data_IF_926471299807
#
_entry.id   IF_926471299807
#
_cell.length_a   1.000
_cell.length_b   1.000
_cell.length_c   1.000
_cell.angle_alpha   90.00
_cell.angle_beta   90.00
_cell.angle_gamma   90.00
#
_symmetry.space_group_name_H-M   'P 1'
#
loop_
_entity.id
_entity.type
_entity.pdbx_description
1 polymer ?
#
# COMPACT_ATOMS: atom_id res chain seq x y z
N UNK A 1 38.48 -11.53 -48.33
CA UNK A 1 38.42 -12.80 -47.83
C UNK A 1 36.49 -12.16 -47.17
N UNK A 2 35.73 -12.82 -47.90
CA UNK A 2 34.87 -14.01 -48.42
C UNK A 2 35.00 -14.98 -47.11
N UNK A 3 33.39 -14.85 -46.69
CA UNK A 3 32.96 -16.24 -45.87
C UNK A 3 31.31 -15.42 -45.00
N UNK A 4 30.66 -15.40 -45.87
CA UNK A 4 29.59 -16.82 -46.12
C UNK A 4 28.97 -17.66 -45.22
N UNK A 5 27.69 -17.54 -44.38
CA UNK A 5 26.55 -18.69 -44.00
C UNK A 5 25.35 -17.68 -43.90
N UNK A 6 24.29 -17.96 -44.50
CA UNK A 6 23.36 -18.48 -44.75
C UNK A 6 22.52 -18.82 -43.61
N UNK A 7 21.22 -17.69 -43.58
CA UNK A 7 20.04 -17.55 -43.73
C UNK A 7 19.33 -19.06 -43.19
N UNK A 8 17.94 -18.90 -42.30
CA UNK A 8 17.34 -19.21 -42.15
C UNK A 8 15.96 -19.04 -41.68
N UNK A 9 14.97 -18.65 -42.51
CA UNK A 9 13.75 -18.26 -42.70
C UNK A 9 12.72 -19.48 -41.44
N UNK A 10 11.73 -19.10 -40.78
CA UNK A 10 10.42 -19.74 -40.32
C UNK A 10 9.80 -18.83 -40.16
N UNK A 11 8.70 -18.58 -41.01
CA UNK A 11 7.23 -17.79 -40.41
C UNK A 11 6.43 -18.69 -39.90
N UNK A 12 5.94 -19.15 -38.69
CA UNK A 12 4.62 -19.53 -38.58
C UNK A 12 3.53 -18.34 -38.71
N UNK A 13 2.54 -18.64 -39.70
CA UNK A 13 1.69 -18.19 -39.64
C UNK A 13 0.44 -19.30 -39.52
N UNK A 14 -0.46 -20.11 -38.01
CA UNK A 14 -1.27 -20.77 -38.23
C UNK A 14 -3.02 -19.98 -38.39
N UNK A 15 -3.29 -20.14 -39.73
CA UNK A 15 -4.50 -19.38 -39.79
C UNK A 15 -5.19 -20.34 -39.83
N UNK A 16 -6.53 -20.69 -39.02
CA UNK A 16 -7.57 -21.69 -39.10
C UNK A 16 -8.52 -21.26 -39.94
N UNK A 17 -8.30 -22.20 -41.29
CA UNK A 17 -9.49 -22.37 -42.26
C UNK A 17 -10.61 -23.10 -41.93
N UNK A 18 -11.91 -22.51 -42.14
CA UNK A 18 -13.11 -23.35 -41.88
C UNK A 18 -13.57 -23.56 -43.13
N UNK A 19 -13.43 -25.15 -43.29
CA UNK A 19 -13.86 -25.78 -44.20
C UNK A 19 -15.58 -25.85 -44.37
N UNK A 20 -16.10 -25.24 -45.05
CA UNK A 20 -17.76 -25.54 -44.92
C UNK A 20 -17.95 -26.55 -45.93
N UNK A 21 -18.02 -27.90 -46.02
CA UNK A 21 -18.51 -29.05 -46.60
C UNK A 21 -19.87 -29.41 -46.85
N UNK A 22 -20.82 -28.52 -47.74
CA UNK A 22 -21.79 -29.00 -48.12
C UNK A 22 -22.12 -30.64 -48.89
N UNK A 23 -22.71 -31.22 -48.10
CA UNK A 23 -23.56 -32.57 -48.64
C UNK A 23 -24.85 -32.89 -47.81
N UNK A 24 -25.78 -33.02 -48.75
CA UNK A 24 -27.14 -33.84 -48.20
C UNK A 24 -27.11 -34.84 -48.48
N UNK A 25 -27.56 -36.45 -47.49
CA UNK A 25 -28.29 -36.88 -47.94
C UNK A 25 -28.82 -37.82 -46.70
N UNK A 26 -29.49 -38.01 -45.65
CA UNK A 26 -30.60 -38.83 -45.11
C UNK A 26 -29.77 -40.29 -44.50
N UNK A 27 -29.54 -40.26 -43.18
CA UNK A 27 -30.21 -41.94 -42.65
C UNK A 27 -30.43 -41.47 -40.99
N UNK A 28 -31.50 -41.26 -40.30
CA UNK A 28 -31.82 -42.02 -39.50
C UNK A 28 -31.58 -41.13 -37.85
N UNK A 29 -32.36 -40.52 -37.06
CA UNK A 29 -32.13 -39.83 -35.73
C UNK A 29 -31.69 -40.72 -34.74
N UNK A 30 -29.88 -40.43 -34.58
CA UNK A 30 -29.35 -40.91 -33.28
C UNK A 30 -29.91 -40.17 -32.05
N UNK A 31 -29.89 -40.46 -31.07
CA UNK A 31 -30.42 -39.52 -29.60
C UNK A 31 -29.75 -38.51 -29.60
N UNK A 32 -30.38 -37.42 -29.31
CA UNK A 32 -29.37 -35.96 -29.33
C UNK A 32 -28.75 -35.80 -28.11
N UNK A 33 -27.37 -35.29 -28.48
CA UNK A 33 -26.55 -35.35 -27.09
C UNK A 33 -26.70 -34.30 -27.13
N UNK A 34 -26.83 -34.05 -25.46
CA UNK A 34 -27.03 -33.10 -24.68
C UNK A 34 -25.61 -32.82 -24.24
N UNK A 35 -25.25 -31.46 -25.15
CA UNK A 35 -24.01 -31.16 -25.15
C UNK A 35 -24.45 -30.19 -23.66
N UNK A 36 -23.63 -30.67 -22.44
CA UNK A 36 -24.13 -29.74 -21.32
C UNK A 36 -23.34 -28.78 -21.42
N UNK A 37 -23.09 -28.04 -21.90
CA UNK A 37 -22.79 -26.45 -22.20
C UNK A 37 -22.07 -26.30 -20.19
N UNK A 38 -21.41 -26.63 -19.58
CA UNK A 38 -20.77 -26.53 -18.15
C UNK A 38 -20.33 -25.36 -18.88
N UNK A 39 -20.85 -24.05 -18.55
CA UNK A 39 -20.12 -22.55 -18.06
C UNK A 39 -19.05 -22.69 -17.03
N UNK A 40 -18.13 -22.08 -17.46
CA UNK A 40 -16.95 -22.27 -16.16
C UNK A 40 -17.90 -21.56 -14.80
N UNK A 41 -17.44 -22.04 -13.66
CA UNK A 41 -18.08 -21.25 -12.39
C UNK A 41 -17.09 -20.23 -12.28
N UNK A 42 -18.42 -19.16 -12.00
CA UNK A 42 -17.60 -17.68 -11.64
C UNK A 42 -17.07 -17.60 -10.32
N UNK A 43 -15.48 -16.80 -10.24
CA UNK A 43 -15.00 -16.88 -9.95
C UNK A 43 -15.23 -15.53 -8.43
N UNK A 44 -15.75 -16.31 -7.25
CA UNK A 44 -15.56 -14.94 -6.52
C UNK A 44 -14.70 -15.15 -5.64
N UNK A 45 -14.83 -13.60 -5.11
CA UNK A 45 -13.73 -13.53 -3.53
C UNK A 45 -14.57 -12.95 -2.82
N UNK A 46 -14.05 -12.82 -1.62
CA UNK A 46 -15.75 -12.60 -0.25
C UNK A 46 -14.42 -12.53 0.66
N UNK A 47 -13.94 -11.19 1.16
CA UNK A 47 -13.51 -10.79 2.40
C UNK A 47 -14.71 -10.38 3.49
N UNK A 48 -14.30 -10.41 4.24
CA UNK A 48 -15.45 -10.47 5.86
C UNK A 48 -14.31 -10.39 7.10
N UNK A 49 -13.25 -9.61 7.12
CA UNK A 49 -12.45 -9.56 8.29
C UNK A 49 -11.27 -8.54 7.44
N UNK A 50 -10.41 -8.36 8.77
CA UNK A 50 -9.10 -7.29 8.40
C UNK A 50 -8.23 -8.21 7.74
N UNK A 51 -7.56 -7.51 6.64
CA UNK A 51 -7.19 -8.24 5.67
C UNK A 51 -5.87 -7.12 5.78
N UNK A 52 -4.05 -7.02 6.69
CA UNK A 52 -3.14 -6.21 6.46
C UNK A 52 -2.25 -6.78 5.34
N UNK A 53 -1.91 -6.05 4.33
CA UNK A 53 -1.22 -6.12 3.48
C UNK A 53 0.46 -6.22 3.91
N UNK A 54 1.46 -7.44 3.73
CA UNK A 54 2.99 -7.62 3.67
C UNK A 54 3.74 -7.61 2.59
N UNK A 55 3.10 -7.60 1.56
CA UNK A 55 3.11 -7.46 0.26
C UNK A 55 2.54 -6.91 -0.88
N UNK A 56 2.83 -6.69 -2.15
CA UNK A 56 1.78 -6.68 -3.25
C UNK A 56 0.65 -7.47 -2.84
N UNK A 57 -0.37 -7.13 -3.34
CA UNK A 57 -1.66 -7.58 -3.46
C UNK A 57 -2.42 -7.49 -5.05
N UNK A 58 -2.63 -8.41 -5.79
CA UNK A 58 -3.48 -8.61 -7.08
C UNK A 58 -4.75 -9.77 -6.69
N UNK A 59 -5.54 -9.11 -7.04
CA UNK A 59 -6.89 -9.92 -6.73
C UNK A 59 -7.44 -9.61 -8.15
N UNK A 60 -7.93 -10.80 -8.46
CA UNK A 60 -8.41 -11.06 -9.85
C UNK A 60 -10.02 -12.13 -9.52
N UNK A 61 -11.07 -11.52 -9.77
CA UNK A 61 -12.36 -12.53 -9.68
C UNK A 61 -12.86 -12.07 -10.64
N UNK A 62 -14.37 -12.79 -10.95
CA UNK A 62 -15.63 -12.19 -11.46
C UNK A 62 -16.41 -11.37 -10.80
N UNK A 63 -16.50 -11.78 -9.01
CA UNK A 63 -17.05 -11.11 -8.24
C UNK A 63 -16.06 -10.53 -7.29
N UNK A 64 -16.21 -9.52 -6.42
CA UNK A 64 -15.39 -9.35 -5.48
C UNK A 64 -16.44 -8.76 -4.31
N UNK A 65 -16.56 -9.06 -3.01
CA UNK A 65 -17.49 -9.03 -2.42
C UNK A 65 -16.88 -9.22 -0.78
N UNK A 66 -17.16 -7.58 -0.59
CA UNK A 66 -16.58 -6.90 0.68
C UNK A 66 -17.48 -7.05 1.91
N UNK A 67 -17.43 -7.60 2.78
CA UNK A 67 -18.76 -8.01 4.07
C UNK A 67 -18.67 -6.50 4.93
N UNK A 68 -19.45 -6.19 5.37
CA UNK A 68 -19.19 -5.01 6.66
C UNK A 68 -17.98 -4.87 8.10
N UNK A 69 -17.54 -6.45 7.95
CA UNK A 69 -16.14 -6.54 8.67
C UNK A 69 -14.88 -6.14 7.72
N UNK A 70 -14.78 -5.93 6.82
CA UNK A 70 -13.42 -5.89 5.62
C UNK A 70 -13.08 -4.84 6.06
N UNK A 71 -11.73 -4.87 6.79
CA UNK A 71 -11.13 -4.01 6.32
C UNK A 71 -9.77 -4.09 6.18
N UNK A 72 -9.40 -3.73 5.21
CA UNK A 72 -8.13 -3.26 4.04
C UNK A 72 -6.81 -2.58 4.41
N UNK A 73 -5.65 -3.07 5.07
CA UNK A 73 -4.44 -1.99 5.26
C UNK A 73 -3.36 -2.37 4.35
N UNK A 74 -2.92 -1.16 4.00
CA UNK A 74 -1.77 -1.54 2.51
C UNK A 74 -0.56 -1.56 3.35
N UNK A 75 -0.38 -1.11 4.54
CA UNK A 75 0.91 -0.89 5.46
C UNK A 75 1.90 -0.86 4.19
N UNK A 76 1.87 0.05 3.23
CA UNK A 76 3.05 0.66 2.09
C UNK A 76 3.07 -0.11 0.81
N UNK A 77 2.48 -1.10 0.79
CA UNK A 77 2.07 -1.88 -0.25
C UNK A 77 0.78 -1.63 -1.16
N UNK A 78 1.10 -2.39 -2.79
CA UNK A 78 0.23 -1.97 -3.43
C UNK A 78 -0.76 -3.15 -3.65
N UNK A 79 -2.00 -2.67 -3.77
CA UNK A 79 -3.48 -3.25 -3.85
C UNK A 79 -3.99 -2.91 -5.00
N UNK A 80 -4.09 -4.19 -6.20
CA UNK A 80 -4.72 -3.95 -7.20
C UNK A 80 -6.13 -4.84 -7.29
N UNK A 81 -7.52 -4.47 -7.37
CA UNK A 81 -9.01 -5.75 -7.71
C UNK A 81 -8.79 -5.62 -9.27
N UNK A 82 -9.05 -6.21 -9.84
CA UNK A 82 -9.50 -6.50 -11.11
C UNK A 82 -10.85 -7.53 -11.27
N UNK A 83 -11.81 -7.07 -11.52
CA UNK A 83 -13.13 -7.53 -11.23
C UNK A 83 -14.20 -7.03 -12.22
N UNK A 84 -15.05 -8.30 -12.73
CA UNK A 84 -16.36 -7.68 -13.55
C UNK A 84 -17.42 -6.44 -12.52
N UNK A 85 -17.55 -7.29 -10.86
CA UNK A 85 -18.17 -6.57 -10.32
C UNK A 85 -17.93 -6.62 -8.94
N UNK A 86 -17.93 -5.68 -8.41
CA UNK A 86 -17.52 -5.28 -6.83
C UNK A 86 -19.18 -4.71 -6.00
N UNK A 87 -19.16 -5.53 -4.49
CA UNK A 87 -20.43 -5.08 -3.73
C UNK A 87 -19.49 -4.78 -3.07
N UNK A 88 -20.00 -4.53 -1.98
CA UNK A 88 -19.19 -3.37 -1.04
C UNK A 88 -20.29 -3.28 0.41
N UNK A 89 -20.58 -3.97 1.18
CA UNK A 89 -21.71 -3.55 2.03
C UNK A 89 -20.72 -2.47 3.15
N UNK A 90 -22.24 -1.90 3.92
CA UNK A 90 -21.55 -0.97 4.82
C UNK A 90 -20.57 -1.24 5.73
N UNK A 91 -19.62 -0.09 6.42
CA UNK A 91 -18.59 -0.48 7.17
C UNK A 91 -17.40 -0.90 6.89
N UNK A 92 -17.17 -0.92 5.06
CA UNK A 92 -15.96 -1.42 4.81
C UNK A 92 -14.66 -0.32 4.91
N UNK A 93 -14.03 -0.62 5.23
CA UNK A 93 -12.73 0.54 5.26
C UNK A 93 -11.38 0.16 4.62
N UNK A 94 -10.91 0.59 3.48
CA UNK A 94 -9.76 0.93 3.34
C UNK A 94 -8.60 2.05 3.64
N UNK A 95 -7.72 1.89 4.71
CA UNK A 95 -6.32 2.18 4.66
C UNK A 95 -5.47 2.32 4.60
N UNK A 96 -4.52 3.43 4.66
CA UNK A 96 -3.01 2.97 4.22
C UNK A 96 -2.36 2.41 5.53
N UNK A 97 -2.68 3.16 6.40
CA UNK A 97 -1.88 2.67 7.93
C UNK A 97 -2.87 2.54 9.15
N UNK A 98 -3.05 1.39 10.26
CA UNK A 98 -3.80 1.79 11.05
C UNK A 98 -3.05 2.17 12.21
N UNK A 99 -4.56 3.03 13.10
CA UNK A 99 -3.97 3.68 14.26
C UNK A 99 -2.40 3.56 14.96
N UNK A 100 -2.08 2.06 15.26
CA UNK A 100 -0.93 2.20 16.12
C UNK A 100 0.01 2.07 15.48
N UNK A 101 0.24 2.24 14.01
CA UNK A 101 0.89 1.92 12.80
C UNK A 101 0.90 3.45 12.22
N UNK A 102 0.50 4.43 12.34
CA UNK A 102 0.48 5.71 12.35
C UNK A 102 1.93 6.48 12.12
N UNK A 103 2.92 6.15 13.22
CA UNK A 103 4.15 6.73 14.02
C UNK A 103 5.16 5.78 13.39
N UNK A 104 5.98 6.02 12.77
CA UNK A 104 7.51 5.05 13.11
C UNK A 104 8.24 4.80 14.30
N UNK A 105 8.91 3.86 14.10
CA UNK A 105 10.12 3.66 14.96
C UNK A 105 11.13 4.86 15.20
N UNK A 106 11.56 5.22 16.92
CA UNK A 106 12.41 6.52 16.74
C UNK A 106 13.55 6.45 15.38
N UNK A 107 13.94 7.42 15.36
CA UNK A 107 14.82 7.21 14.14
C UNK A 107 14.79 6.61 12.90
N UNK A 108 13.62 6.22 12.73
CA UNK A 108 13.42 5.42 11.52
C UNK A 108 12.84 6.26 10.41
N UNK A 109 12.36 6.89 9.14
CA UNK A 109 12.03 7.54 8.27
C UNK A 109 10.50 7.02 8.03
N UNK A 110 9.52 7.48 7.75
CA UNK A 110 7.96 6.87 8.03
C UNK A 110 8.10 6.16 6.52
N UNK A 111 7.45 5.40 6.18
CA UNK A 111 6.31 4.62 5.39
C UNK A 111 5.62 5.37 4.70
N UNK A 112 5.64 5.08 3.33
CA UNK A 112 4.16 5.52 2.71
C UNK A 112 3.46 4.73 2.09
N UNK A 113 2.44 5.46 1.98
CA UNK A 113 0.76 4.97 1.89
C UNK A 113 0.57 3.40 0.81
N UNK A 114 1.14 3.33 -0.34
CA UNK A 114 1.15 2.12 -0.79
C UNK A 114 0.50 3.10 -2.21
N UNK A 115 -0.06 2.26 -3.22
CA UNK A 115 -1.10 2.61 -4.17
C UNK A 115 -2.52 1.54 -4.18
N UNK A 116 -3.43 1.81 -4.18
CA UNK A 116 -4.80 0.94 -4.16
C UNK A 116 -5.47 1.32 -5.51
N UNK A 117 -5.76 0.53 -6.51
CA UNK A 117 -6.36 0.29 -7.59
C UNK A 117 -7.08 -0.51 -7.51
N UNK A 118 -8.43 -0.01 -8.10
CA UNK A 118 -9.71 -0.80 -8.71
C UNK A 118 -10.39 -0.39 -9.47
N UNK A 119 -10.07 -1.74 -10.65
CA UNK A 119 -10.46 -1.82 -11.99
C UNK A 119 -11.95 -2.79 -11.88
N UNK A 120 -12.96 -2.29 -12.39
CA UNK A 120 -14.00 -3.01 -13.00
C UNK A 120 -14.92 -2.37 -13.74
N UNK A 121 -16.03 -3.49 -14.32
CA UNK A 121 -17.23 -3.34 -14.74
C UNK A 121 -18.62 -1.98 -13.92
N UNK A 122 -18.89 -2.82 -13.02
CA UNK A 122 -20.00 -2.55 -12.16
C UNK A 122 -19.34 -2.32 -10.77
N UNK A 123 -20.16 -1.34 -9.96
CA UNK A 123 -19.64 -1.19 -8.73
C UNK A 123 -21.50 -0.64 -7.71
N UNK A 124 -20.98 -1.14 -6.98
CA UNK A 124 -22.35 -1.10 -5.43
C UNK A 124 -21.73 -1.14 -3.68
N UNK A 125 -22.57 -0.61 -3.62
CA UNK A 125 -22.52 -0.30 -1.62
C UNK A 125 -21.98 1.01 -1.31
N UNK A 126 -21.00 0.81 -0.47
CA UNK A 126 -20.54 2.10 0.40
C UNK A 126 -19.22 1.60 0.59
N UNK A 127 -17.92 2.93 0.16
CA UNK A 127 -16.86 2.58 0.45
C UNK A 127 -15.93 3.91 0.85
N UNK A 128 -15.49 3.73 2.47
CA UNK A 128 -14.50 4.55 2.78
C UNK A 128 -13.09 4.24 2.66
N UNK A 129 -11.97 5.27 2.21
CA UNK A 129 -10.83 5.22 1.82
C UNK A 129 -10.11 6.16 2.80
N UNK A 130 -9.07 5.89 3.02
CA UNK A 130 -8.50 6.75 4.13
C UNK A 130 -6.96 6.17 3.38
N UNK A 131 -6.09 7.61 2.54
CA UNK A 131 -5.14 7.71 2.24
C UNK A 131 -4.09 8.46 3.27
N UNK A 132 -2.85 7.99 4.11
CA UNK A 132 -2.04 8.87 4.55
C UNK A 132 -0.63 7.76 4.94
N UNK A 133 0.43 8.72 4.73
CA UNK A 133 2.09 8.19 4.52
C UNK A 133 2.10 7.65 6.37
N UNK A 134 2.89 7.50 6.91
CA UNK A 134 3.48 6.96 8.44
C UNK A 134 4.25 8.13 8.62
N UNK A 135 4.14 8.71 10.33
CA UNK A 135 5.14 9.98 10.45
C UNK A 135 6.06 9.45 10.80
N UNK A 136 7.18 9.99 10.53
CA UNK A 136 8.93 9.89 10.28
C UNK A 136 8.71 9.74 11.95
N UNK A 137 9.79 9.05 12.55
CA UNK A 137 10.01 8.76 13.71
C UNK A 137 10.71 9.67 14.42
N UNK A 138 10.47 9.94 15.91
CA UNK A 138 11.25 10.99 16.52
C UNK A 138 12.88 10.85 16.25
N UNK A 139 13.43 11.87 16.41
CA UNK A 139 14.99 11.91 16.68
C UNK A 139 15.57 11.25 18.14
N UNK A 140 16.77 10.53 17.74
CA UNK A 140 17.55 10.55 19.08
C UNK A 140 17.43 11.43 20.47
N UNK A 141 17.44 10.89 21.34
CA UNK A 141 17.46 12.03 22.31
C UNK A 141 19.13 12.41 22.91
N UNK A 142 19.27 13.34 23.24
CA UNK A 142 20.19 14.27 23.52
C UNK A 142 21.07 14.41 25.10
N UNK A 143 21.81 15.00 25.74
CA UNK A 143 22.51 14.86 27.45
C UNK A 143 23.02 16.28 27.45
N UNK A 144 22.58 16.81 28.35
CA UNK A 144 23.70 18.10 28.87
C UNK A 144 24.93 17.61 29.74
N UNK A 145 25.53 19.14 29.57
CA UNK A 145 27.08 18.72 30.25
C UNK A 145 27.16 18.20 31.81
N UNK A 146 27.80 17.22 31.71
CA UNK A 146 27.85 16.48 33.11
C UNK A 146 29.10 17.51 33.37
N UNK A 147 28.68 18.28 34.74
CA UNK A 147 30.48 18.89 35.10
C UNK A 147 30.93 17.48 35.71
N UNK A 148 32.57 17.94 36.27
CA UNK A 148 33.24 17.21 36.46
C UNK A 148 32.75 16.62 37.78
N UNK A 149 32.32 15.69 38.38
CA UNK A 149 32.96 15.20 39.74
C UNK A 149 33.87 14.79 40.53
N UNK A 150 34.65 15.18 41.07
CA UNK A 150 35.68 14.86 41.67
C UNK A 150 35.06 13.75 42.92
N UNK A 151 35.18 12.74 42.40
CA UNK A 151 34.21 11.30 42.81
C UNK A 151 35.15 10.29 42.38
N UNK A 152 36.26 9.58 42.77
CA UNK A 152 37.22 8.60 42.83
C UNK A 152 36.72 7.44 41.70
N UNK A 153 35.74 7.19 42.07
CA UNK A 153 35.05 5.82 40.98
C UNK A 153 33.96 6.20 39.89
N UNK A 154 34.02 7.42 39.56
CA UNK A 154 32.55 8.21 38.52
C UNK A 154 33.20 9.18 37.61
N UNK A 155 34.59 9.00 37.01
CA UNK A 155 35.30 9.83 36.16
C UNK A 155 34.96 9.49 34.89
N UNK A 156 33.95 10.25 34.47
CA UNK A 156 33.24 10.07 32.91
C UNK A 156 32.90 11.80 32.99
N UNK A 157 33.78 12.48 32.09
CA UNK A 157 33.23 13.87 31.78
C UNK A 157 32.91 13.39 30.38
N UNK A 158 31.30 14.18 30.13
CA UNK A 158 30.82 13.84 29.05
C UNK A 158 30.51 15.08 27.96
N UNK A 159 31.09 15.57 27.30
CA UNK A 159 30.62 16.56 26.53
C UNK A 159 29.00 16.61 26.19
N UNK A 160 28.56 17.75 26.19
CA UNK A 160 26.91 17.92 25.88
C UNK A 160 26.89 17.31 24.63
N UNK A 161 25.71 16.04 23.97
CA UNK A 161 25.41 16.30 23.23
C UNK A 161 23.66 16.37 22.73
N UNK A 162 23.91 17.35 22.10
CA UNK A 162 22.55 17.82 21.13
C UNK A 162 21.76 16.54 20.56
N UNK A 163 20.11 16.65 21.09
CA UNK A 163 19.36 15.17 19.87
C UNK A 163 19.25 15.94 18.49
N UNK A 164 19.24 14.11 18.25
CA UNK A 164 18.98 14.70 16.73
C UNK A 164 17.79 14.99 16.20
N UNK A 165 17.83 15.46 14.65
CA UNK A 165 16.65 15.82 14.45
C UNK A 165 15.77 14.73 13.82
N UNK A 166 13.95 14.70 13.79
CA UNK A 166 13.36 13.61 13.63
C UNK A 166 13.71 13.17 12.56
N UNK A 167 12.97 12.09 11.98
CA UNK A 167 12.60 11.71 10.39
C UNK A 167 11.79 11.90 9.22
N UNK A 168 12.41 11.81 7.93
CA UNK A 168 11.03 12.47 6.99
C UNK A 168 10.01 11.31 7.36
N UNK A 169 8.62 11.92 6.96
CA UNK A 169 7.49 10.82 6.64
C UNK A 169 7.06 10.84 5.43
N UNK A 170 6.43 9.53 5.41
CA UNK A 170 5.97 8.80 3.69
C UNK A 170 5.06 9.86 3.22
N UNK A 171 4.62 9.08 1.79
CA UNK A 171 3.85 9.91 1.15
C UNK A 171 2.52 9.13 1.39
N UNK A 172 1.33 10.57 1.27
CA UNK A 172 0.24 9.43 1.22
C UNK A 172 -0.64 8.34 0.89
N UNK A 173 0.38 8.30 -0.46
CA UNK A 173 -0.58 6.80 -1.15
C UNK A 173 -2.16 7.74 -1.75
N UNK A 174 -1.76 6.63 -2.95
CA UNK A 174 -2.92 6.79 -4.05
C UNK A 174 -3.83 6.19 -4.23
N UNK A 175 -5.37 6.73 -4.46
CA UNK A 175 -6.20 5.66 -4.61
C UNK A 175 -6.67 5.94 -6.25
N UNK A 176 -7.13 4.79 -7.30
CA UNK A 176 -7.47 4.78 -8.28
C UNK A 176 -8.31 3.73 -8.08
N UNK A 177 -9.75 4.56 -8.73
CA UNK A 177 -11.14 3.72 -8.94
C UNK A 177 -11.58 4.13 -10.40
N UNK A 178 -11.67 3.31 -11.40
CA UNK A 178 -11.77 3.01 -12.42
C UNK A 178 -12.88 2.17 -13.17
N UNK A 179 -14.40 2.32 -13.00
CA UNK A 179 -15.65 1.48 -13.61
C UNK A 179 -16.11 1.91 -14.86
N UNK A 180 -16.61 1.03 -15.22
CA UNK A 180 -17.77 1.44 -16.11
C UNK A 180 -19.30 1.73 -15.85
N UNK A 181 -19.72 1.45 -14.60
CA UNK A 181 -20.75 1.56 -14.43
C UNK A 181 -21.12 2.08 -12.55
N UNK A 182 -21.57 2.58 -12.21
CA UNK A 182 -22.05 2.44 -10.62
C UNK A 182 -23.60 2.78 -10.55
N UNK A 183 -23.63 1.90 -9.51
CA UNK A 183 -25.09 1.76 -9.23
C UNK A 183 -25.72 1.60 -7.60
N UNK A 184 -26.20 2.66 -7.00
CA UNK A 184 -26.52 2.76 -5.51
C UNK A 184 -24.89 3.01 -4.46
N UNK A 185 -23.81 3.35 -5.25
CA UNK A 185 -22.58 3.27 -4.57
C UNK A 185 -22.66 4.76 -4.45
N UNK A 186 -21.71 4.52 -3.12
CA UNK A 186 -21.15 6.20 -2.19
C UNK A 186 -19.91 5.62 -2.05
N UNK A 187 -18.85 6.59 -2.16
CA UNK A 187 -17.29 6.89 -1.84
C UNK A 187 -17.21 7.74 -0.65
N UNK A 188 -16.71 7.43 0.07
CA UNK A 188 -15.89 8.60 0.76
C UNK A 188 -14.42 8.17 1.13
N UNK A 189 -13.53 9.80 0.66
CA UNK A 189 -12.27 9.47 0.49
C UNK A 189 -12.05 10.77 1.68
N UNK A 190 -10.47 10.66 1.83
CA UNK A 190 -10.07 11.23 2.84
C UNK A 190 -8.70 11.26 2.72
N UNK A 191 -7.56 12.26 2.82
CA UNK A 191 -6.48 12.17 2.61
C UNK A 191 -5.67 13.23 3.52
N UNK A 192 -4.61 12.43 4.45
CA UNK A 192 -3.86 13.47 6.00
C UNK A 192 -2.10 13.22 5.18
N UNK A 193 -1.66 14.20 4.93
CA UNK A 193 0.17 14.48 4.73
C UNK A 193 0.50 13.98 6.38
N UNK A 194 1.31 13.28 6.52
CA UNK A 194 1.91 13.01 7.39
C UNK A 194 3.04 13.88 7.80
N UNK A 195 2.75 14.57 9.07
CA UNK A 195 3.75 15.45 9.42
C UNK A 195 5.43 14.88 9.63
N UNK A 196 6.31 15.73 9.92
CA UNK A 196 7.97 15.23 9.47
C UNK A 196 7.66 14.71 11.45
N UNK A 197 8.58 13.67 11.79
CA UNK A 197 8.73 13.69 13.08
C UNK A 197 9.15 13.91 14.08
N UNK A 198 9.24 14.21 15.50
CA UNK A 198 9.75 15.28 16.69
C UNK A 198 11.61 15.36 16.61
N UNK A 199 12.38 16.60 16.82
CA UNK A 199 13.14 16.73 17.53
C UNK A 199 13.42 15.33 18.75
N UNK A 200 14.84 15.15 19.27
CA UNK A 200 14.87 13.84 20.35
C UNK A 200 14.39 14.88 21.56
N UNK A 201 14.33 14.59 22.79
CA UNK A 201 14.30 14.91 23.75
C UNK A 201 15.68 15.20 24.50
N UNK A 202 15.90 15.90 25.04
CA UNK A 202 17.13 16.23 26.05
C UNK A 202 17.43 15.33 27.58
N UNK A 203 18.04 14.77 27.90
CA UNK A 203 17.48 13.66 29.21
C UNK A 203 18.38 14.79 30.25
N UNK A 204 17.39 15.53 31.19
CA UNK A 204 17.86 15.97 32.52
C UNK A 204 17.84 14.53 33.47
N UNK A 205 18.79 14.08 33.71
CA UNK A 205 19.27 13.30 34.88
C UNK A 205 20.27 11.90 35.05
N UNK A 206 20.75 12.17 36.70
CA UNK A 206 22.06 11.81 36.95
C UNK A 206 21.72 9.95 36.43
N UNK A 207 22.42 9.66 35.80
CA UNK A 207 22.80 8.03 35.28
C UNK A 207 22.30 6.49 36.59
N UNK A 208 22.06 7.37 37.57
CA UNK A 208 21.35 6.34 38.45
C UNK A 208 20.10 5.17 37.97
N UNK A 209 19.42 5.98 37.31
CA UNK A 209 17.84 5.13 37.14
C UNK A 209 18.07 4.52 35.33
N UNK A 210 18.83 4.74 34.75
CA UNK A 210 18.86 4.20 33.10
C UNK A 210 19.31 2.98 32.76
N UNK A 211 19.64 2.34 33.52
CA UNK A 211 20.02 0.57 32.77
C UNK A 211 18.92 -0.11 32.30
N UNK A 212 17.26 -0.10 33.08
CA UNK A 212 16.70 -1.29 32.72
C UNK A 212 15.25 -0.80 32.21
N UNK A 213 15.15 -0.05 31.09
CA UNK A 213 14.35 0.27 30.35
C UNK A 213 14.53 0.31 28.96
N UNK A 214 14.35 -0.93 28.36
CA UNK A 214 14.43 -0.85 26.49
C UNK A 214 14.09 -0.12 26.24
N UNK A 215 13.31 1.01 26.38
CA UNK A 215 12.86 2.55 25.86
C UNK A 215 14.03 3.33 25.29
N UNK A 216 15.19 3.09 26.22
CA UNK A 216 16.42 3.98 25.90
C UNK A 216 17.25 3.37 25.42
N UNK A 217 17.69 3.15 24.17
CA UNK A 217 18.65 2.61 23.02
C UNK A 217 19.15 4.01 23.09
N UNK A 218 20.14 5.15 24.43
CA UNK A 218 21.24 5.43 24.56
C UNK A 218 22.64 5.55 24.45
N UNK A 219 22.87 3.86 23.97
CA UNK A 219 23.90 3.40 23.21
C UNK A 219 24.54 3.65 21.85
N UNK A 220 23.99 4.24 20.93
CA UNK A 220 23.91 4.74 19.82
C UNK A 220 24.12 6.11 19.09
N UNK A 221 24.30 7.17 19.61
CA UNK A 221 24.49 8.09 19.29
C UNK A 221 26.07 8.06 18.62
N UNK A 222 26.78 7.82 17.10
CA UNK A 222 28.08 7.76 17.17
C UNK A 222 28.90 9.20 17.09
N UNK A 223 27.86 10.55 16.38
CA UNK A 223 28.31 11.92 16.58
C UNK A 223 27.36 12.80 17.37
N UNK A 224 27.54 13.45 18.13
CA UNK A 224 26.79 14.53 18.80
C UNK A 224 26.50 15.31 17.20
N UNK A 225 25.40 16.19 17.23
CA UNK A 225 25.15 16.69 15.86
C UNK A 225 25.45 18.16 16.24
N UNK A 226 25.59 18.82 15.62
CA UNK A 226 25.32 20.83 15.93
C UNK A 226 24.44 21.15 16.00
N UNK A 227 23.17 20.67 15.14
CA UNK A 227 21.82 21.36 14.71
C UNK A 227 20.88 20.17 14.25
N UNK A 228 20.18 19.55 14.95
CA UNK A 228 19.23 19.05 14.57
C UNK A 228 18.49 19.43 13.33
N UNK A 229 18.17 18.78 12.13
CA UNK A 229 17.27 19.30 10.87
C UNK A 229 16.00 19.13 11.16
N UNK A 230 15.47 19.75 10.54
CA UNK A 230 14.00 19.78 10.86
C UNK A 230 13.23 18.67 9.95
N UNK A 231 12.70 17.56 10.34
CA UNK A 231 12.11 16.32 9.61
C UNK A 231 11.38 16.75 8.13
N UNK A 232 11.14 16.35 7.01
CA UNK A 232 10.09 17.08 6.51
C UNK A 232 8.63 16.38 6.47
N UNK A 233 7.79 17.24 6.10
CA UNK A 233 6.32 16.22 6.11
C UNK A 233 6.55 15.43 4.73
N UNK A 234 5.43 14.70 4.42
CA UNK A 234 5.21 13.73 3.08
C UNK A 234 4.48 14.53 2.40
N UNK A 235 4.53 13.84 1.34
CA UNK A 235 3.75 14.67 0.27
C UNK A 235 2.33 14.29 -0.26
N UNK A 236 1.20 14.81 -0.26
CA UNK A 236 -0.05 14.35 -0.70
C UNK A 236 0.08 13.05 -2.09
N UNK A 237 -0.82 12.56 -2.56
CA UNK A 237 -0.84 11.10 -3.32
C UNK A 237 -2.23 11.63 -4.18
N UNK A 238 -2.48 11.13 -4.85
CA UNK A 238 -3.47 11.51 -5.48
C UNK A 238 -4.98 10.75 -5.69
N UNK A 239 -5.96 11.12 -5.64
CA UNK A 239 -7.21 10.12 -5.83
C UNK A 239 -7.93 10.59 -7.10
N UNK A 240 -8.12 9.60 -7.85
CA UNK A 240 -9.05 9.40 -9.23
C UNK A 240 -10.46 8.84 -9.20
N UNK A 241 -11.22 9.24 -9.72
CA UNK A 241 -12.30 8.23 -9.73
C UNK A 241 -12.96 8.33 -10.82
N UNK A 242 -13.29 7.28 -11.71
CA UNK A 242 -14.12 6.80 -13.03
C UNK A 242 -15.11 6.46 -12.40
N UNK A 243 -16.40 6.52 -12.48
CA UNK A 243 -17.60 5.66 -12.15
C UNK A 243 -18.73 5.33 -12.81
N UNK A 244 -18.52 6.11 -14.40
CA UNK A 244 -19.13 5.75 -15.85
C UNK A 244 -18.07 5.45 -17.02
N UNK A 245 -18.34 4.63 -17.64
CA UNK A 245 -18.13 4.59 -18.55
C UNK A 245 -17.19 5.66 -20.17
N UNK A 246 -18.47 6.75 -19.89
CA UNK A 246 -18.28 8.12 -20.78
C UNK A 246 -17.88 9.16 -19.66
N UNK A 247 -17.12 8.75 -18.62
CA UNK A 247 -16.64 9.79 -17.33
C UNK A 247 -15.37 9.71 -17.81
N UNK A 248 -14.74 10.83 -18.07
CA UNK A 248 -13.25 10.88 -17.59
C UNK A 248 -12.82 10.92 -15.80
N UNK A 249 -12.00 10.48 -15.88
CA UNK A 249 -11.49 10.11 -14.25
C UNK A 249 -11.24 11.40 -13.77
N UNK A 250 -11.49 12.18 -12.60
CA UNK A 250 -11.67 12.89 -11.84
C UNK A 250 -10.69 12.87 -10.53
N UNK A 251 -9.43 13.92 -10.74
CA UNK A 251 -8.82 13.70 -9.60
C UNK A 251 -8.26 14.96 -8.73
N UNK A 252 -8.20 14.22 -7.73
CA UNK A 252 -8.42 15.54 -6.69
C UNK A 252 -6.78 15.54 -6.32
N UNK A 253 -5.64 16.03 -6.32
CA UNK A 253 -4.77 16.95 -5.62
C UNK A 253 -4.28 17.34 -4.39
N UNK A 254 -4.06 17.03 -3.18
CA UNK A 254 -4.35 17.30 -1.86
C UNK A 254 -2.62 18.40 -1.81
#
# INVERSE_FOLDING_TARGET
>A
MKNLFLLSFVLYLSACMKIQKKSEMDAKPEPAVQIETVLPESVIFTLDEVMILTQDVVIVADEVHLKSNAHIYTNQFNLSIETTSIYIDRGVIIQSFPEPLLIAKINVPGLSGGTIQITGNDIHGNLQVFMNGQTGGSGLGGWEEIPYMNYPFLQQYRAPCKPNGGKDSGESGSFFLNVNQSQDFSISTSMKIAPGGSVGNILQGSLIFLQNSEDYKIKLQPTCMANPEVAKPGSPGQICLKLSENDLARCESF
#
